data_IF_677044314976
#
_entry.id   IF_677044314976
#
_cell.length_a   1.000
_cell.length_b   1.000
_cell.length_c   1.000
_cell.angle_alpha   90.00
_cell.angle_beta   90.00
_cell.angle_gamma   90.00
#
_symmetry.space_group_name_H-M   'P 1'
#
loop_
_entity.id
_entity.type
_entity.pdbx_description
1 polymer ?
#
# COMPACT_ATOMS: atom_id res chain seq x y z
N UNK A 1 24.66 -3.30 21.19
CA UNK A 1 23.82 -2.29 20.52
C UNK A 1 23.65 -0.84 20.55
N UNK A 2 23.89 -0.19 19.76
CA UNK A 2 24.14 1.90 19.76
C UNK A 2 22.79 1.80 20.47
N UNK A 3 22.97 3.03 21.39
CA UNK A 3 22.01 3.13 22.01
C UNK A 3 20.85 4.11 20.83
N UNK A 4 21.62 4.80 20.19
CA UNK A 4 20.58 5.21 18.90
C UNK A 4 19.77 3.89 17.76
N UNK A 5 20.41 3.40 17.67
CA UNK A 5 19.35 1.47 16.95
C UNK A 5 18.70 1.25 17.99
N UNK A 6 18.79 1.03 19.59
CA UNK A 6 17.79 0.54 20.48
C UNK A 6 16.87 1.65 20.40
N UNK A 7 16.79 2.80 20.59
CA UNK A 7 15.88 3.84 20.50
C UNK A 7 14.34 4.30 19.08
N UNK A 8 15.31 3.27 18.02
CA UNK A 8 14.54 3.04 17.00
C UNK A 8 13.79 2.05 16.66
N UNK A 9 14.45 1.13 17.39
CA UNK A 9 13.86 -0.18 17.24
C UNK A 9 12.24 -0.30 18.50
N UNK A 10 12.66 0.79 19.50
CA UNK A 10 11.78 1.13 20.42
C UNK A 10 10.67 1.52 19.89
N UNK A 11 10.96 2.71 19.19
CA UNK A 11 10.06 3.59 19.10
C UNK A 11 9.23 2.78 17.27
N UNK A 12 9.51 1.92 16.90
CA UNK A 12 8.96 0.82 15.77
C UNK A 12 8.02 0.34 16.52
N UNK A 13 8.80 -0.75 17.46
CA UNK A 13 7.88 -1.20 18.79
C UNK A 13 6.00 -0.50 19.43
N UNK A 14 6.85 0.79 19.62
CA UNK A 14 5.84 1.45 20.53
C UNK A 14 5.17 1.92 19.75
N UNK A 15 4.97 2.73 17.97
CA UNK A 15 4.12 2.54 16.94
C UNK A 15 3.26 1.48 16.99
N UNK A 16 3.71 0.16 16.80
CA UNK A 16 3.16 -0.81 16.58
C UNK A 16 2.11 -1.51 17.50
N UNK A 17 2.55 -1.52 18.65
CA UNK A 17 1.43 -1.53 19.75
C UNK A 17 0.47 -0.37 20.08
N UNK A 18 0.77 1.10 19.72
CA UNK A 18 -0.20 1.83 20.14
C UNK A 18 -0.87 1.73 18.78
N UNK A 19 -0.82 1.08 17.50
CA UNK A 19 -1.37 1.19 16.35
C UNK A 19 -2.75 0.05 16.89
N UNK A 20 -1.69 -1.35 17.17
CA UNK A 20 -2.97 -2.26 17.91
C UNK A 20 -4.16 -1.72 18.43
N UNK A 21 -3.84 -1.34 19.32
CA UNK A 21 -4.60 -0.34 20.68
C UNK A 21 -5.58 0.31 19.78
N UNK A 22 -5.74 1.10 18.83
CA UNK A 22 -6.28 1.74 17.16
C UNK A 22 -6.16 3.38 18.23
N UNK A 23 -5.08 3.35 18.25
CA UNK A 23 -4.90 5.38 18.71
C UNK A 23 -5.01 5.43 17.13
N UNK A 24 -4.93 6.74 16.55
CA UNK A 24 -5.45 7.13 15.64
C UNK A 24 -4.23 7.93 15.18
N UNK A 25 -3.81 7.45 14.10
CA UNK A 25 -2.68 7.79 13.09
C UNK A 25 -2.05 9.80 13.51
N UNK A 26 -2.96 9.92 13.54
CA UNK A 26 -3.09 11.53 13.67
C UNK A 26 -2.56 11.86 15.20
N UNK A 27 -2.99 11.22 16.06
CA UNK A 27 -2.45 10.92 17.30
C UNK A 27 -0.75 10.37 17.58
N UNK A 28 -1.02 8.92 16.71
CA UNK A 28 -0.11 8.12 17.35
C UNK A 28 1.56 9.04 16.87
N UNK A 29 1.56 9.33 15.51
CA UNK A 29 2.78 9.76 14.52
C UNK A 29 3.21 10.81 15.47
N UNK A 30 2.56 11.83 15.99
CA UNK A 30 3.66 12.81 16.10
C UNK A 30 4.23 12.33 17.64
N UNK A 31 2.96 11.89 18.54
CA UNK A 31 3.63 11.31 19.63
C UNK A 31 5.11 10.59 19.86
N UNK A 32 4.96 9.58 19.12
CA UNK A 32 6.29 8.14 18.71
C UNK A 32 7.32 9.35 18.05
N UNK A 33 7.33 10.24 17.21
CA UNK A 33 7.97 11.62 16.55
C UNK A 33 8.27 11.99 18.07
N UNK A 34 7.92 12.42 19.01
CA UNK A 34 8.16 13.25 19.88
C UNK A 34 9.17 12.08 20.71
N UNK A 35 8.65 11.11 21.11
CA UNK A 35 9.41 10.39 21.79
C UNK A 35 11.28 9.61 21.42
N UNK A 36 10.89 9.83 19.58
CA UNK A 36 12.30 9.73 19.00
C UNK A 36 12.98 10.94 19.35
N UNK A 37 12.63 12.49 18.80
CA UNK A 37 12.92 13.61 19.10
C UNK A 37 13.72 13.88 20.42
N UNK A 38 13.15 13.34 21.49
CA UNK A 38 13.68 13.48 23.28
C UNK A 38 14.79 12.43 23.42
N UNK A 39 14.50 11.03 22.54
CA UNK A 39 15.69 10.12 23.22
C UNK A 39 16.73 9.92 21.77
N UNK A 40 16.81 10.31 21.38
CA UNK A 40 17.95 10.30 19.83
C UNK A 40 18.66 11.52 19.79
N UNK A 41 19.81 11.61 19.11
CA UNK A 41 20.81 12.67 18.79
C UNK A 41 20.55 13.00 17.25
N UNK A 42 20.80 14.17 16.66
CA UNK A 42 20.42 14.30 15.15
C UNK A 42 22.12 14.90 15.36
N UNK A 43 22.47 14.54 14.07
CA UNK A 43 24.00 14.78 13.82
C UNK A 43 24.02 16.39 13.41
N UNK A 44 24.69 17.26 13.13
CA UNK A 44 24.38 18.98 13.09
C UNK A 44 24.50 18.66 11.57
N UNK A 45 24.97 18.13 10.97
CA UNK A 45 25.02 17.87 9.10
C UNK A 45 23.97 17.58 8.49
N UNK A 46 22.61 16.88 9.57
CA UNK A 46 21.48 16.65 8.62
C UNK A 46 19.97 17.57 9.55
N UNK A 47 20.84 18.80 10.42
CA UNK A 47 19.71 19.57 10.62
C UNK A 47 19.45 20.78 9.78
N UNK A 48 17.99 21.01 10.25
CA UNK A 48 17.50 22.08 8.65
C UNK A 48 18.61 23.85 9.26
N UNK A 49 18.50 24.10 7.96
CA UNK A 49 19.44 25.42 8.10
C UNK A 49 19.09 26.40 9.32
N UNK A 50 20.18 26.94 10.03
CA UNK A 50 19.51 27.55 11.24
C UNK A 50 19.13 26.80 12.28
N UNK A 51 19.69 25.83 12.52
CA UNK A 51 18.92 24.97 13.80
C UNK A 51 20.62 24.34 14.05
N UNK A 52 20.85 25.14 15.54
CA UNK A 52 21.53 24.98 16.26
C UNK A 52 21.76 23.72 17.13
N UNK A 53 20.65 23.54 17.37
CA UNK A 53 19.55 22.13 18.52
C UNK A 53 18.47 21.87 18.44
N UNK A 54 18.30 20.53 17.93
CA UNK A 54 17.35 19.98 17.91
C UNK A 54 15.81 20.05 19.43
N UNK A 55 14.91 20.35 19.19
CA UNK A 55 13.89 20.65 20.29
C UNK A 55 12.33 19.96 19.39
N UNK A 56 11.62 19.78 20.52
CA UNK A 56 10.20 19.11 20.03
C UNK A 56 9.88 20.25 19.09
N UNK A 57 9.38 21.16 19.71
CA UNK A 57 9.56 21.89 18.08
C UNK A 57 9.80 22.44 17.14
N UNK A 58 11.23 22.26 17.07
CA UNK A 58 11.99 22.09 15.69
C UNK A 58 11.82 21.35 15.10
N UNK A 59 11.74 19.92 15.80
CA UNK A 59 11.79 18.52 14.94
C UNK A 59 10.04 18.22 14.58
N UNK A 60 9.13 18.87 15.06
CA UNK A 60 7.80 18.83 14.43
C UNK A 60 7.83 19.63 13.35
N UNK A 61 8.03 20.84 13.40
CA UNK A 61 7.59 22.24 11.99
C UNK A 61 9.09 22.23 11.46
N UNK A 62 10.10 21.39 11.59
CA UNK A 62 11.02 21.42 10.26
C UNK A 62 11.05 20.11 9.57
N UNK A 63 11.52 18.95 10.60
CA UNK A 63 11.24 17.93 9.87
C UNK A 63 10.50 17.41 9.63
N UNK A 64 9.26 16.52 11.06
CA UNK A 64 7.64 16.35 11.17
C UNK A 64 7.07 16.73 9.42
N UNK A 65 6.44 18.10 9.61
CA UNK A 65 5.88 18.88 9.04
C UNK A 65 5.94 19.10 7.45
N UNK A 66 7.46 19.33 7.08
CA UNK A 66 7.64 19.23 5.78
C UNK A 66 7.73 18.00 4.90
N UNK A 67 8.13 16.56 5.45
CA UNK A 67 7.94 15.19 5.24
C UNK A 67 6.47 15.24 4.78
N UNK A 68 5.50 15.06 5.66
CA UNK A 68 4.08 15.00 5.63
C UNK A 68 3.40 16.23 4.83
N UNK A 69 3.43 17.40 4.61
CA UNK A 69 2.83 18.29 3.81
C UNK A 69 4.15 18.37 1.90
N UNK A 70 4.87 17.19 2.21
CA UNK A 70 5.26 16.97 0.70
C UNK A 70 4.87 16.25 0.30
N UNK A 71 4.79 14.90 0.95
CA UNK A 71 3.53 13.95 0.65
C UNK A 71 2.39 14.21 0.51
N UNK A 72 1.70 14.97 0.74
CA UNK A 72 0.25 15.89 0.68
C UNK A 72 0.14 16.33 -0.42
N UNK A 73 1.44 17.48 -0.57
CA UNK A 73 1.43 17.92 -1.70
C UNK A 73 1.54 16.86 -3.32
N UNK A 74 2.43 15.67 -3.16
CA UNK A 74 2.90 15.19 -4.19
C UNK A 74 1.42 13.83 -4.44
N UNK A 75 0.31 13.83 -4.14
CA UNK A 75 -0.83 12.79 -3.63
C UNK A 75 -1.64 12.96 -3.36
N UNK A 76 -2.28 14.76 -2.85
CA UNK A 76 -3.89 14.55 -2.97
C UNK A 76 -4.29 14.65 -3.80
N UNK A 77 -3.98 14.61 -5.47
CA UNK A 77 -4.84 14.67 -6.42
C UNK A 77 -5.48 13.34 -6.61
N UNK A 78 -4.38 12.24 -6.28
CA UNK A 78 -4.50 11.02 -6.65
C UNK A 78 -5.47 10.40 -5.41
N UNK A 79 -5.37 10.71 -4.05
CA UNK A 79 -6.38 10.42 -3.35
C UNK A 79 -8.13 11.04 -3.22
N UNK A 80 -7.68 12.03 -3.47
CA UNK A 80 -9.30 13.09 -4.09
C UNK A 80 -10.04 12.06 -5.25
N UNK A 81 -9.27 12.02 -6.50
CA UNK A 81 -10.31 11.56 -7.59
C UNK A 81 -10.27 10.62 -7.73
N UNK A 82 -9.25 9.60 -6.92
CA UNK A 82 -9.85 8.01 -6.27
C UNK A 82 -11.03 7.74 -5.34
N UNK A 83 -10.79 8.58 -4.17
CA UNK A 83 -12.29 8.96 -3.28
C UNK A 83 -13.22 9.44 -3.90
N UNK A 84 -13.42 9.81 -4.99
CA UNK A 84 -14.56 10.37 -5.74
C UNK A 84 -15.17 9.19 -6.15
N UNK A 85 -14.84 8.60 -7.06
CA UNK A 85 -14.60 7.15 -7.86
C UNK A 85 -15.37 6.22 -7.13
N UNK A 86 -14.42 5.93 -5.82
CA UNK A 86 -15.13 4.64 -4.99
C UNK A 86 -16.66 5.54 -4.55
N UNK A 87 -16.58 6.33 -4.36
CA UNK A 87 -18.10 6.96 -3.91
C UNK A 87 -19.08 7.22 -5.08
N UNK A 88 -18.48 7.46 -6.69
CA UNK A 88 -19.53 6.94 -7.25
C UNK A 88 -19.98 6.02 -7.47
N UNK A 89 -19.02 5.03 -7.31
CA UNK A 89 -19.35 3.73 -7.60
C UNK A 89 -20.25 3.09 -6.83
N UNK A 90 -20.02 3.30 -5.55
CA UNK A 90 -20.79 2.87 -4.42
C UNK A 90 -22.46 3.69 -4.80
N UNK A 91 -22.50 4.65 -4.56
CA UNK A 91 -23.74 5.34 -4.70
C UNK A 91 -24.41 4.95 -5.92
N UNK A 92 -24.33 5.06 -7.17
CA UNK A 92 -24.77 4.11 -8.10
C UNK A 92 -25.46 2.92 -8.29
N UNK A 93 -24.52 2.12 -7.22
CA UNK A 93 -24.80 0.66 -7.79
C UNK A 93 -23.30 -0.08 -8.44
N UNK A 94 -22.54 0.64 -9.13
CA UNK A 94 -22.12 -0.13 -10.01
C UNK A 94 -20.96 -1.61 -9.63
N UNK A 95 -20.66 -0.86 -8.13
CA UNK A 95 -19.59 -1.94 -7.85
C UNK A 95 -20.69 -3.01 -7.12
N UNK A 96 -21.44 -3.11 -6.76
CA UNK A 96 -22.81 -4.67 -6.50
C UNK A 96 -22.95 -5.03 -8.08
N UNK A 97 -22.87 -4.24 -8.85
CA UNK A 97 -23.65 -4.68 -10.50
C UNK A 97 -22.03 -5.73 -10.91
N UNK A 98 -21.01 -5.15 -10.97
CA UNK A 98 -19.45 -5.85 -10.92
C UNK A 98 -19.85 -7.30 -9.87
N UNK A 99 -19.74 -6.93 -9.00
CA UNK A 99 -19.81 -8.05 -7.81
C UNK A 99 -20.60 -9.27 -8.20
N UNK A 100 -21.80 -8.38 -8.68
CA UNK A 100 -23.12 -9.87 -8.72
C UNK A 100 -22.95 -10.52 -9.93
N UNK A 101 -22.06 -10.13 -11.31
CA UNK A 101 -21.79 -10.39 -12.40
C UNK A 101 -20.10 -11.65 -12.29
N UNK A 102 -19.57 -10.87 -11.40
CA UNK A 102 -18.45 -12.28 -11.15
C UNK A 102 -18.47 -12.94 -9.76
N UNK A 103 -19.55 -13.03 -8.66
CA UNK A 103 -20.00 -13.71 -7.97
C UNK A 103 -20.79 -15.24 -8.87
N UNK A 104 -21.71 -14.15 -10.27
CA UNK A 104 -22.05 -15.35 -10.40
C UNK A 104 -21.22 -16.33 -11.74
N UNK A 105 -20.32 -15.45 -12.30
CA UNK A 105 -19.02 -16.30 -13.10
C UNK A 105 -18.06 -17.47 -12.14
N UNK A 106 -18.07 -16.68 -11.00
CA UNK A 106 -17.18 -17.39 -9.75
C UNK A 106 -18.02 -18.81 -8.98
N UNK A 107 -19.67 -18.41 -8.80
CA UNK A 107 -20.42 -19.41 -8.06
C UNK A 107 -20.36 -18.70 -6.46
N UNK A 108 -19.50 -17.88 -6.27
CA UNK A 108 -19.20 -17.22 -4.78
C UNK A 108 -18.25 -18.05 -4.65
N UNK A 109 -17.33 -18.66 -5.14
CA UNK A 109 -15.84 -18.88 -4.94
C UNK A 109 -14.92 -18.18 -4.90
N UNK A 110 -13.96 -18.20 -4.06
CA UNK A 110 -12.55 -17.03 -4.62
C UNK A 110 -12.44 -16.02 -4.51
N UNK A 111 -13.56 -15.65 -3.87
CA UNK A 111 -13.55 -13.62 -3.87
C UNK A 111 -12.47 -12.91 -3.25
N UNK A 112 -11.76 -13.42 -2.26
CA UNK A 112 -10.30 -12.95 -1.87
C UNK A 112 -9.25 -13.06 -3.06
N UNK A 113 -9.16 -14.21 -3.41
CA UNK A 113 -8.23 -14.33 -4.81
C UNK A 113 -8.04 -13.97 -5.77
N UNK A 114 -9.49 -13.13 -6.37
CA UNK A 114 -10.32 -13.10 -7.50
C UNK A 114 -10.21 -11.03 -7.16
N UNK A 115 -10.26 -10.58 -5.95
CA UNK A 115 -9.76 -8.77 -5.74
C UNK A 115 -8.53 -9.29 -5.72
N UNK A 116 -7.57 -9.93 -5.33
CA UNK A 116 -6.06 -9.98 -5.16
C UNK A 116 -5.85 -9.94 -6.74
N UNK A 117 -6.64 -10.94 -7.70
CA UNK A 117 -5.87 -10.89 -9.25
C UNK A 117 -6.57 -9.48 -9.74
N UNK A 118 -7.54 -8.80 -9.59
CA UNK A 118 -7.51 -7.42 -10.37
C UNK A 118 -7.04 -6.41 -9.80
N UNK A 119 -6.19 -6.62 -8.20
CA UNK A 119 -6.09 -5.06 -8.19
C UNK A 119 -4.87 -5.17 -8.64
N UNK A 120 -3.83 -6.61 -8.63
CA UNK A 120 -3.00 -7.33 -9.69
C UNK A 120 -2.54 -6.33 -10.65
N UNK A 121 -3.79 -6.86 -11.25
CA UNK A 121 -3.93 -6.32 -13.06
C UNK A 121 -3.73 -4.72 -13.10
N UNK A 122 -4.65 -4.08 -12.17
CA UNK A 122 -4.70 -2.48 -12.11
C UNK A 122 -2.70 -2.08 -11.44
N UNK A 123 -2.43 -2.74 -10.79
CA UNK A 123 -1.56 -2.08 -10.27
C UNK A 123 -0.10 -2.34 -11.04
N UNK A 124 0.14 -3.88 -11.81
CA UNK A 124 0.93 -3.84 -12.84
C UNK A 124 0.89 -3.10 -14.08
N UNK A 125 -0.53 -2.59 -14.66
CA UNK A 125 -0.85 -1.74 -15.58
C UNK A 125 -0.39 0.01 -15.08
N UNK A 126 0.45 0.07 -14.12
CA UNK A 126 0.53 1.32 -13.92
C UNK A 126 -0.88 1.96 -13.03
N UNK A 127 -1.75 1.40 -12.34
CA UNK A 127 -2.76 2.71 -11.76
C UNK A 127 -2.34 2.66 -10.26
N UNK A 128 -2.18 3.47 -9.46
CA UNK A 128 -1.54 3.76 -8.19
C UNK A 128 -2.53 2.93 -7.45
N UNK A 129 -1.24 2.22 -6.30
CA UNK A 129 -1.98 1.32 -5.23
C UNK A 129 -3.03 2.10 -4.77
N UNK A 130 -3.37 3.59 -4.58
CA UNK A 130 -3.58 4.39 -3.32
C UNK A 130 -5.17 4.84 -4.11
N UNK A 131 -5.38 5.03 -5.58
CA UNK A 131 -5.93 4.76 -6.39
C UNK A 131 -6.87 3.50 -6.65
N UNK A 132 -6.12 2.40 -6.76
CA UNK A 132 -6.91 0.75 -6.04
C UNK A 132 -7.85 0.76 -5.21
N UNK A 133 -6.77 1.38 -3.93
CA UNK A 133 -7.96 0.83 -2.65
C UNK A 133 -9.44 1.77 -2.96
N UNK A 134 -9.33 2.73 -3.19
CA UNK A 134 -10.69 3.33 -3.68
C UNK A 134 -11.85 3.00 -4.76
N UNK A 135 -11.13 2.20 -5.50
CA UNK A 135 -11.97 2.01 -6.79
C UNK A 135 -12.37 0.26 -6.08
N UNK A 136 -11.68 -0.59 -6.17
CA UNK A 136 -11.85 -1.65 -5.69
C UNK A 136 -12.64 -1.82 -4.25
N UNK A 137 -12.02 -1.10 -3.14
CA UNK A 137 -12.92 -1.42 -2.40
C UNK A 137 -14.10 -1.54 -1.74
N UNK A 138 -15.62 -0.87 -2.78
CA UNK A 138 -16.74 -1.00 -2.96
C UNK A 138 -17.23 -2.38 -3.46
N UNK A 139 -16.13 -2.67 -4.75
CA UNK A 139 -16.10 -4.02 -5.69
C UNK A 139 -15.97 -4.93 -4.77
N UNK A 140 -15.36 -4.90 -3.72
CA UNK A 140 -15.04 -5.73 -2.87
C UNK A 140 -15.59 -6.29 -1.70
N UNK A 141 -15.83 -4.98 -1.37
CA UNK A 141 -17.25 -4.98 0.05
C UNK A 141 -18.36 -5.87 -0.58
N UNK A 142 -18.51 -5.89 -1.45
CA UNK A 142 -20.15 -6.69 -2.67
C UNK A 142 -19.92 -7.89 -2.92
N UNK A 143 -18.62 -8.17 -3.38
CA UNK A 143 -18.04 -9.57 -3.94
C UNK A 143 -18.07 -10.43 -3.00
N UNK A 144 -17.68 -10.03 -1.33
CA UNK A 144 -17.28 -10.76 -0.04
C UNK A 144 -19.07 -10.79 0.46
N UNK A 145 -19.68 -9.70 0.53
CA UNK A 145 -21.24 -10.17 0.92
C UNK A 145 -21.82 -11.04 0.06
N UNK A 146 -21.86 -11.00 -1.59
CA UNK A 146 -22.72 -11.93 -2.10
C UNK A 146 -22.26 -13.19 -2.00
N UNK A 147 -20.43 -13.82 -1.31
CA UNK A 147 -19.70 -14.40 -1.21
C UNK A 147 -20.15 -15.39 0.23
N UNK A 148 -20.83 -14.35 1.03
CA UNK A 148 -20.97 -14.75 2.40
C UNK A 148 -19.41 -14.54 3.71
N UNK A 149 -18.34 -14.02 2.91
CA UNK A 149 -17.34 -14.36 2.98
C UNK A 149 -16.67 -12.57 3.91
N UNK A 150 -16.37 -13.49 5.28
CA UNK A 150 -15.69 -12.78 6.16
C UNK A 150 -14.12 -11.18 5.78
N UNK A 151 -15.65 -9.48 6.56
CA UNK A 151 -14.45 -8.60 5.65
C UNK A 151 -12.98 -8.84 6.25
N UNK A 152 -12.51 -9.22 7.39
CA UNK A 152 -11.32 -9.84 7.60
C UNK A 152 -10.28 -9.53 6.40
N UNK A 153 -10.74 -10.08 5.90
CA UNK A 153 -9.32 -10.43 4.32
C UNK A 153 -9.68 -9.42 3.14
N UNK A 154 -10.31 -8.75 3.10
CA UNK A 154 -10.44 -7.42 1.75
C UNK A 154 -9.24 -6.88 1.86
N UNK A 155 -8.58 -6.50 3.31
CA UNK A 155 -7.19 -5.77 3.22
C UNK A 155 -6.47 -6.43 2.61
N UNK A 156 -6.12 -7.39 2.99
CA UNK A 156 -4.81 -8.76 2.72
C UNK A 156 -5.28 -8.82 0.91
N UNK A 157 -6.83 -8.65 0.60
CA UNK A 157 -6.49 -9.22 -0.56
C UNK A 157 -6.48 -8.20 -1.20
N UNK A 158 -6.52 -6.54 -1.09
CA UNK A 158 -6.30 -5.92 -1.97
C UNK A 158 -5.10 -5.06 -2.00
N UNK A 159 -4.81 -5.11 -0.70
CA UNK A 159 -2.93 -4.89 -0.70
C UNK A 159 -2.29 -5.63 -1.44
N UNK A 160 -2.33 -7.03 -1.05
CA UNK A 160 -1.39 -7.95 -1.48
C UNK A 160 -1.28 -7.90 -3.58
N UNK A 161 -2.41 -7.35 -3.84
CA UNK A 161 -2.47 -7.28 -5.62
C UNK A 161 -2.02 -5.94 -5.54
N UNK A 162 -1.94 -5.05 -4.82
CA UNK A 162 -1.53 -3.56 -4.90
C UNK A 162 0.23 -3.73 -5.04
N UNK A 163 0.64 -4.44 -3.70
CA UNK A 163 2.19 -3.76 -3.79
C UNK A 163 3.28 -5.34 -3.84
N UNK A 164 2.47 -6.29 -4.12
CA UNK A 164 3.68 -7.28 -4.37
C UNK A 164 4.07 -7.64 -5.99
N UNK A 165 3.13 -8.38 -6.49
CA UNK A 165 3.70 -9.00 -7.82
C UNK A 165 3.66 -7.65 -8.67
N UNK A 166 3.26 -6.67 -8.54
CA UNK A 166 4.03 -4.96 -9.38
C UNK A 166 5.01 -4.58 -9.13
N UNK A 167 5.82 -5.06 -7.93
CA UNK A 167 7.04 -5.05 -7.26
C UNK A 167 8.20 -5.86 -8.13
N UNK A 168 7.66 -7.04 -7.79
CA UNK A 168 8.77 -8.21 -8.28
C UNK A 168 8.79 -8.60 -9.75
N UNK A 169 7.55 -8.29 -10.61
CA UNK A 169 7.06 -8.72 -11.89
C UNK A 169 8.06 -7.43 -12.76
N UNK A 170 8.33 -7.78 -14.16
CA UNK A 170 9.32 -7.50 -14.64
C UNK A 170 8.71 -6.12 -15.87
N UNK A 171 9.08 -5.37 -16.26
CA UNK A 171 8.21 -4.55 -16.74
C UNK A 171 7.54 -3.70 -16.02
N UNK A 172 6.94 -3.85 -15.09
CA UNK A 172 5.87 -2.67 -14.35
C UNK A 172 6.65 -1.43 -13.81
N UNK A 173 5.99 -0.33 -14.32
CA UNK A 173 5.97 0.63 -14.03
C UNK A 173 5.72 1.06 -12.67
N UNK A 174 6.16 0.34 -11.34
CA UNK A 174 6.16 0.71 -9.84
C UNK A 174 6.75 1.74 -10.05
N UNK A 175 6.84 2.89 -8.57
CA UNK A 175 7.45 3.70 -8.03
C UNK A 175 8.91 2.60 -7.71
N UNK A 176 9.05 1.92 -7.37
CA UNK A 176 10.23 0.86 -6.63
C UNK A 176 11.03 0.64 -8.00
N UNK A 177 10.35 0.07 -9.03
CA UNK A 177 11.18 -0.26 -9.84
C UNK A 177 11.62 0.87 -10.84
N UNK A 178 11.16 2.38 -10.74
CA UNK A 178 11.05 3.67 -11.43
C UNK A 178 12.33 4.08 -10.85
N UNK A 179 12.86 3.69 -9.20
CA UNK A 179 13.84 4.15 -8.33
C UNK A 179 14.66 3.39 -8.33
N UNK A 180 14.90 1.90 -8.79
CA UNK A 180 16.21 1.19 -9.29
C UNK A 180 16.64 1.51 -10.39
N UNK A 181 15.59 1.46 -11.70
CA UNK A 181 16.23 2.07 -13.05
C UNK A 181 17.23 3.51 -12.95
N UNK A 182 16.55 4.42 -12.40
CA UNK A 182 17.11 5.62 -11.92
C UNK A 182 18.72 5.27 -11.31
N UNK A 183 18.78 4.68 -10.18
CA UNK A 183 20.02 4.70 -9.53
C UNK A 183 20.92 3.72 -9.92
N UNK A 184 21.04 3.12 -10.20
CA UNK A 184 21.33 1.46 -10.83
C UNK A 184 21.51 1.95 -12.70
N UNK A 185 20.58 2.41 -13.96
CA UNK A 185 20.90 2.61 -15.03
C UNK A 185 20.72 1.35 -15.25
N UNK A 186 19.50 0.36 -15.02
CA UNK A 186 19.13 -0.63 -15.24
C UNK A 186 17.72 -0.67 -16.22
N UNK A 187 17.51 -1.51 -17.18
CA UNK A 187 15.91 -2.01 -18.01
C UNK A 187 14.99 -2.18 -17.02
N UNK A 188 13.89 -1.86 -17.31
CA UNK A 188 12.54 -2.39 -16.63
C UNK A 188 12.52 -3.95 -16.49
N UNK A 189 12.83 -4.26 -17.02
CA UNK A 189 12.76 -5.81 -17.62
C UNK A 189 14.44 -6.62 -16.86
N UNK A 190 14.72 -5.50 -15.90
CA UNK A 190 15.88 -6.39 -15.41
C UNK A 190 16.00 -7.58 -14.95
N UNK A 191 16.63 -8.36 -14.62
CA UNK A 191 16.94 -10.10 -14.20
C UNK A 191 15.37 -10.87 -14.52
N UNK A 192 15.33 -10.70 -15.65
CA UNK A 192 13.56 -11.09 -15.85
C UNK A 192 13.44 -12.58 -15.77
N UNK A 193 14.43 -13.44 -16.05
CA UNK A 193 13.93 -14.81 -15.90
C UNK A 193 14.02 -15.46 -14.40
N UNK A 194 14.67 -15.51 -13.38
CA UNK A 194 14.80 -15.18 -11.96
C UNK A 194 13.59 -14.66 -11.52
N UNK A 195 13.15 -13.48 -11.93
CA UNK A 195 11.68 -12.63 -11.45
C UNK A 195 10.66 -13.18 -11.92
N UNK A 196 10.76 -13.89 -12.86
CA UNK A 196 9.42 -15.09 -13.49
C UNK A 196 9.29 -15.76 -12.59
N UNK A 197 10.13 -16.28 -11.86
CA UNK A 197 9.80 -17.31 -11.21
C UNK A 197 9.72 -16.83 -9.90
N UNK A 198 10.11 -15.99 -9.29
CA UNK A 198 9.50 -15.61 -7.77
C UNK A 198 8.18 -14.69 -8.25
N UNK A 199 7.92 -14.19 -9.36
CA UNK A 199 6.44 -13.56 -9.67
C UNK A 199 5.78 -15.11 -9.01
N UNK A 200 5.93 -16.06 -10.36
CA UNK A 200 4.67 -17.11 -9.94
C UNK A 200 4.51 -18.20 -8.71
N UNK A 201 5.98 -18.04 -7.99
CA UNK A 201 6.02 -18.39 -6.36
C UNK A 201 5.32 -17.64 -5.26
N UNK A 202 5.24 -16.71 -5.50
CA UNK A 202 4.80 -15.27 -4.82
C UNK A 202 3.29 -15.05 -5.05
N UNK A 203 2.35 -14.95 -6.46
CA UNK A 203 1.36 -15.28 -7.01
C UNK A 203 0.92 -16.37 -7.00
N UNK A 204 1.22 -17.88 -6.48
CA UNK A 204 0.34 -18.82 -5.87
C UNK A 204 0.51 -18.85 -4.25
N UNK A 205 1.42 -18.52 -4.23
CA UNK A 205 1.47 -18.38 -2.62
C UNK A 205 0.07 -17.47 -1.83
N UNK A 206 0.68 -16.26 -2.61
CA UNK A 206 -0.52 -15.72 -2.36
C UNK A 206 -2.47 -16.13 -2.46
N UNK A 207 -2.44 -16.34 -3.50
CA UNK A 207 -3.46 -16.89 -4.13
C UNK A 207 -4.10 -18.11 -2.93
N UNK A 208 -3.34 -19.15 -2.99
CA UNK A 208 -3.23 -20.42 -2.30
C UNK A 208 -3.81 -20.26 -0.53
N UNK A 209 -2.83 -18.97 0.12
CA UNK A 209 -3.26 -18.65 1.26
C UNK A 209 -4.37 -17.94 1.62
N UNK A 210 -4.93 -16.77 0.71
CA UNK A 210 -6.12 -16.24 0.85
C UNK A 210 -7.30 -17.42 0.66
N UNK A 211 -7.37 -18.18 -0.11
CA UNK A 211 -8.81 -18.84 -0.28
C UNK A 211 -8.56 -20.31 0.78
N UNK A 212 -7.22 -20.62 1.22
CA UNK A 212 -7.03 -21.54 2.66
C UNK A 212 -7.95 -20.35 3.78
N UNK A 213 -7.21 -18.93 4.00
CA UNK A 213 -8.18 -18.23 5.31
C UNK A 213 -9.42 -18.42 4.68
N UNK A 214 -10.03 -17.92 3.60
CA UNK A 214 -11.84 -17.90 3.67
C UNK A 214 -12.26 -19.09 3.80
N UNK A 215 -12.10 -20.31 3.39
CA UNK A 215 -12.26 -21.05 3.84
C UNK A 215 -11.96 -21.67 5.53
N UNK A 216 -10.92 -21.55 6.38
CA UNK A 216 -10.78 -21.47 7.76
C UNK A 216 -11.71 -20.81 8.33
N UNK A 217 -11.58 -19.35 7.98
CA UNK A 217 -12.59 -18.37 8.85
C UNK A 217 -14.32 -18.87 8.51
N UNK A 218 -14.54 -19.16 7.15
CA UNK A 218 -16.08 -20.02 7.36
C UNK A 218 -16.58 -21.38 8.14
N UNK A 219 -14.89 -21.92 8.01
CA UNK A 219 -15.66 -23.21 8.92
C UNK A 219 -15.67 -22.62 10.44
N UNK A 220 -14.87 -21.92 10.47
CA UNK A 220 -15.24 -21.29 12.25
C UNK A 220 -16.23 -20.14 12.55
N UNK A 221 -17.07 -20.35 11.42
CA UNK A 221 -18.10 -19.21 11.33
C UNK A 221 -17.78 -17.76 11.72
N UNK A 222 -17.01 -17.40 10.75
CA UNK A 222 -16.74 -15.90 10.80
C UNK A 222 -17.39 -15.44 8.92
N UNK A 223 -18.18 -14.70 9.24
CA UNK A 223 -19.22 -13.94 7.99
C UNK A 223 -19.19 -13.18 7.61
N UNK A 224 -19.74 -12.40 6.93
CA UNK A 224 -19.97 -11.22 6.19
C UNK A 224 -20.18 -10.18 7.36
N UNK A 225 -21.58 -10.44 8.00
CA UNK A 225 -21.94 -9.99 9.32
C UNK A 225 -21.85 -10.33 10.46
N UNK A 226 -20.28 -10.53 10.61
CA UNK A 226 -19.71 -10.67 11.94
C UNK A 226 -19.98 -9.87 12.63
N UNK A 227 -20.94 -9.95 13.89
CA UNK A 227 -21.06 -8.86 15.26
C UNK A 227 -19.78 -9.02 15.62
N UNK A 228 -18.47 -9.66 16.00
CA UNK A 228 -17.42 -9.19 16.58
C UNK A 228 -16.31 -8.46 15.54
N UNK A 229 -16.50 -7.63 14.81
CA UNK A 229 -16.14 -6.96 14.23
C UNK A 229 -16.46 -5.56 14.88
N UNK A 230 -15.42 -4.88 15.19
CA UNK A 230 -15.51 -3.40 15.64
C UNK A 230 -16.40 -2.41 15.19
N UNK A 231 -16.24 -2.60 13.61
CA UNK A 231 -16.95 -1.36 12.71
C UNK A 231 -18.15 -2.31 12.21
N UNK A 232 -18.99 -1.98 12.61
CA UNK A 232 -20.37 -2.79 11.72
C UNK A 232 -20.52 -1.85 10.61
N UNK A 233 -20.94 -1.55 9.84
CA UNK A 233 -21.18 -1.21 8.14
C UNK A 233 -22.64 -0.64 8.27
N UNK A 234 -22.72 0.63 8.23
CA UNK A 234 -23.93 1.20 7.98
C UNK A 234 -24.68 0.98 6.53
N UNK A 235 -26.44 0.66 6.54
CA UNK A 235 -27.06 0.45 5.39
C UNK A 235 -26.19 1.05 4.02
N UNK A 236 -26.23 2.43 3.91
CA UNK A 236 -25.96 2.96 2.96
C UNK A 236 -24.43 2.86 2.28
N UNK A 237 -23.48 2.61 3.56
CA UNK A 237 -22.42 1.55 2.95
C UNK A 237 -22.42 0.19 2.40
N UNK A 238 -23.26 -0.81 2.51
CA UNK A 238 -23.77 -1.84 1.82
C UNK A 238 -24.06 -1.48 0.41
N UNK A 239 -24.15 -0.31 0.03
CA UNK A 239 -25.26 -0.18 -1.14
C UNK A 239 -26.61 -0.31 -0.41
N UNK A 240 -27.53 0.51 -0.93
CA UNK A 240 -28.99 -0.02 -0.73
C UNK A 240 -29.36 -1.73 -1.19
N UNK A 241 -28.73 -2.36 -0.03
CA UNK A 241 -28.70 -3.70 -0.31
C UNK A 241 -29.90 -4.27 -1.24
N UNK A 242 -30.28 -4.79 -2.41
CA UNK A 242 -31.41 -5.10 -3.15
C UNK A 242 -32.27 -3.92 -3.90
N UNK A 243 -31.30 -3.15 -4.52
CA UNK A 243 -31.83 -1.99 -5.41
C UNK A 243 -32.01 -3.02 -6.85
N UNK A 244 -33.48 -3.43 -7.22
CA UNK A 244 -33.75 -3.69 -8.22
C UNK A 244 -33.02 -3.09 -9.54
N UNK A 245 -33.12 -1.76 -9.27
CA UNK A 245 -32.46 -1.07 -10.33
C UNK A 245 -30.83 -0.42 -10.34
N UNK A 246 -29.84 -1.82 -11.00
CA UNK A 246 -28.64 -1.42 -11.02
C UNK A 246 -28.17 -1.56 -12.18
N UNK A 247 -27.18 -0.51 -12.54
CA UNK A 247 -26.85 -0.10 -13.78
C UNK A 247 -26.07 -1.78 -14.45
N UNK A 248 -26.47 -2.04 -15.86
CA UNK A 248 -25.69 -3.58 -16.35
C UNK A 248 -24.19 -3.52 -15.98
N UNK A 249 -23.53 -4.21 -15.87
CA UNK A 249 -22.28 -4.71 -15.56
C UNK A 249 -21.39 -4.09 -16.80
N UNK A 250 -21.66 -4.16 -17.65
CA UNK A 250 -20.79 -3.31 -18.90
C UNK A 250 -20.62 -1.93 -18.71
N UNK A 251 -21.94 -1.57 -18.50
CA UNK A 251 -22.11 0.10 -18.24
C UNK A 251 -20.72 0.38 -17.05
N UNK A 252 -21.07 -0.47 -15.98
CA UNK A 252 -20.45 -0.31 -14.99
C UNK A 252 -18.80 -0.65 -14.89
N UNK A 253 -18.27 -1.30 -15.83
CA UNK A 253 -16.80 -1.57 -16.27
C UNK A 253 -16.47 -0.69 -17.13
N UNK A 254 -17.06 0.17 -17.82
CA UNK A 254 -16.31 0.88 -18.97
C UNK A 254 -15.87 1.99 -18.09
N UNK A 255 -15.80 3.03 -17.31
CA UNK A 255 -15.23 3.98 -16.64
C UNK A 255 -13.85 3.44 -16.09
N UNK A 256 -13.81 1.79 -15.77
CA UNK A 256 -12.32 1.30 -15.06
C UNK A 256 -11.85 1.40 -16.83
N UNK A 257 -12.27 0.65 -17.68
CA UNK A 257 -12.25 0.91 -19.16
C UNK A 257 -11.08 2.24 -20.01
N UNK A 258 -12.03 3.15 -19.34
CA UNK A 258 -11.31 4.34 -19.80
C UNK A 258 -10.62 4.60 -18.94
N UNK A 259 -10.21 4.61 -17.76
CA UNK A 259 -8.90 5.16 -16.92
C UNK A 259 -8.05 4.07 -17.20
N UNK A 260 -8.13 2.86 -17.74
CA UNK A 260 -7.02 2.02 -18.24
C UNK A 260 -6.38 2.43 -19.81
N UNK A 261 -7.28 2.40 -20.61
CA UNK A 261 -6.92 2.88 -22.06
C UNK A 261 -6.49 4.20 -21.96
N UNK A 262 -6.72 5.46 -21.03
CA UNK A 262 -6.41 6.84 -21.04
C UNK A 262 -5.03 6.78 -20.40
N UNK A 263 -4.84 5.80 -19.33
CA UNK A 263 -3.40 5.80 -18.41
C UNK A 263 -2.23 5.41 -19.26
N UNK A 264 -2.88 3.71 -20.07
CA UNK A 264 -1.92 2.78 -20.28
C UNK A 264 -1.36 2.88 -21.70
N UNK A 265 -2.80 3.41 -22.51
CA UNK A 265 -2.82 3.57 -23.86
C UNK A 265 -2.22 5.22 -24.09
N UNK A 266 -2.96 6.14 -23.84
CA UNK A 266 -2.65 7.04 -24.58
C UNK A 266 -1.64 7.95 -23.57
N UNK A 267 -1.13 7.71 -22.09
CA UNK A 267 0.17 8.20 -21.13
C UNK A 267 -0.42 8.87 -20.36
N UNK A 268 -1.96 9.39 -20.74
CA UNK A 268 -2.42 10.53 -19.83
C UNK A 268 -1.56 10.17 -18.58
N UNK A 269 -1.64 11.32 -17.19
CA UNK A 269 -1.48 11.15 -16.33
C UNK A 269 -2.31 10.86 -14.92
N UNK A 270 -1.91 9.63 -14.16
CA UNK A 270 -3.48 9.05 -13.78
C UNK A 270 -4.17 9.39 -12.92
N UNK A 271 -4.16 11.06 -12.55
CA UNK A 271 -5.14 11.62 -11.90
C UNK A 271 -6.35 12.33 -12.73
N UNK A 272 -5.75 12.34 -14.07
CA UNK A 272 -6.68 13.25 -15.59
C UNK A 272 -7.27 11.53 -15.58
N UNK A 273 -6.59 10.66 -15.75
CA UNK A 273 -7.28 9.50 -15.92
C UNK A 273 -8.20 8.52 -15.50
N UNK A 274 -8.64 8.97 -14.08
CA UNK A 274 -9.19 8.81 -13.18
C UNK A 274 -10.39 9.50 -13.08
N UNK A 275 -9.92 10.74 -12.53
CA UNK A 275 -11.39 11.82 -13.14
C UNK A 275 -11.77 11.48 -14.57
N UNK A 276 -11.57 11.70 -15.47
CA UNK A 276 -12.01 10.97 -16.74
C UNK A 276 -12.95 10.07 -16.49
N UNK A 277 -12.10 8.70 -15.94
CA UNK A 277 -13.45 7.52 -15.12
C UNK A 277 -14.16 8.15 -14.34
N UNK A 278 -14.15 9.31 -12.98
CA UNK A 278 -15.37 9.79 -12.35
C UNK A 278 -16.25 10.35 -13.36
N UNK A 279 -15.89 11.04 -14.71
CA UNK A 279 -17.03 11.66 -15.41
C UNK A 279 -17.71 11.11 -16.22
N UNK A 280 -17.33 10.22 -16.63
CA UNK A 280 -17.51 8.97 -17.76
C UNK A 280 -18.78 8.20 -16.70
N UNK A 281 -18.09 8.00 -15.01
CA UNK A 281 -19.13 6.92 -14.49
C UNK A 281 -20.43 7.95 -14.20
N UNK A 282 -20.39 8.87 -13.77
CA UNK A 282 -21.30 10.44 -13.17
C UNK A 282 -21.98 10.06 -14.27
N UNK A 283 -21.76 10.48 -15.93
CA UNK A 283 -22.44 10.84 -16.97
C UNK A 283 -23.21 9.55 -17.35
N UNK A 284 -22.84 8.65 -17.36
CA UNK A 284 -23.62 6.88 -18.01
C UNK A 284 -24.18 6.17 -16.53
N UNK A 285 -24.45 6.79 -15.65
CA UNK A 285 -24.99 6.54 -14.13
C UNK A 285 -25.81 7.48 -13.91
N UNK A 286 -25.79 8.32 -14.26
CA UNK A 286 -26.50 9.96 -13.48
C UNK A 286 -27.62 9.60 -13.19
N UNK A 287 -28.64 8.57 -13.96
CA UNK A 287 -29.93 8.52 -13.20
C UNK A 287 -29.73 7.07 -12.19
N UNK A 288 -29.02 6.60 -12.04
CA UNK A 288 -28.63 5.55 -10.56
C UNK A 288 -28.92 6.38 -9.33
N UNK A 289 -28.37 8.07 -9.18
CA UNK A 289 -28.75 8.37 -8.05
C UNK A 289 -30.17 9.16 -8.14
N UNK A 290 -31.15 8.81 -7.20
CA UNK A 290 -32.12 9.11 -7.46
C UNK A 290 -32.14 10.91 -6.54
N UNK A 291 -32.76 11.53 -6.84
CA UNK A 291 -32.95 13.35 -6.12
C UNK A 291 -31.93 14.19 -7.09
N UNK A 292 -31.48 13.67 -8.13
CA UNK A 292 -30.40 14.74 -9.00
C UNK A 292 -29.57 15.57 -8.80
N UNK A 293 -29.00 16.73 -8.48
CA UNK A 293 -27.76 17.33 -8.58
C UNK A 293 -27.60 16.99 -7.30
N UNK A 294 -29.08 17.66 -6.55
CA UNK A 294 -28.50 17.41 -4.87
C UNK A 294 -27.85 16.23 -4.32
N UNK A 295 -28.85 15.14 -4.65
CA UNK A 295 -28.05 14.04 -3.94
C UNK A 295 -26.63 13.78 -4.79
N UNK A 296 -26.01 13.58 -5.93
CA UNK A 296 -25.11 13.92 -6.36
C UNK A 296 -23.65 14.89 -6.04
N UNK A 297 -24.42 16.16 -5.62
CA UNK A 297 -23.27 16.65 -5.02
C UNK A 297 -22.87 15.99 -3.52
N UNK A 298 -24.09 15.39 -2.74
CA UNK A 298 -23.81 14.76 -1.39
C UNK A 298 -22.30 13.59 -1.79
N UNK A 299 -23.02 12.72 -3.08
CA UNK A 299 -21.96 11.77 -3.23
C UNK A 299 -20.32 12.71 -3.35
N UNK A 300 -20.37 13.39 -3.78
CA UNK A 300 -18.94 14.16 -4.46
C UNK A 300 -18.65 15.21 -2.65
N UNK A 301 -19.16 15.49 -2.43
CA UNK A 301 -19.06 15.67 -0.22
C UNK A 301 -18.25 14.69 0.22
N UNK A 302 -18.76 13.29 0.23
CA UNK A 302 -18.69 12.38 0.66
C UNK A 302 -16.98 11.99 0.37
N UNK A 303 -16.77 11.58 -1.51
CA UNK A 303 -15.65 11.64 -1.99
C UNK A 303 -14.46 12.27 -1.44
N UNK A 304 -14.68 13.18 -1.47
CA UNK A 304 -13.94 14.77 -0.85
C UNK A 304 -13.90 14.68 0.88
N UNK A 305 -14.43 14.45 1.24
CA UNK A 305 -13.97 13.88 2.91
C UNK A 305 -13.52 12.64 3.11
N UNK A 306 -13.57 11.87 2.48
CA UNK A 306 -12.77 10.37 2.59
C UNK A 306 -11.48 10.71 2.60
N UNK A 307 -11.48 11.29 1.25
CA UNK A 307 -9.99 11.56 0.98
C UNK A 307 -9.24 12.53 1.56
N UNK A 308 -9.52 13.26 2.15
CA UNK A 308 -9.10 14.26 3.30
C UNK A 308 -8.47 13.14 4.60
N UNK A 309 -9.48 12.37 5.21
CA UNK A 309 -8.99 11.62 5.88
C UNK A 309 -7.90 10.92 5.75
N UNK A 310 -8.21 9.95 4.69
CA UNK A 310 -7.51 9.17 4.22
C UNK A 310 -5.54 9.49 3.54
N UNK A 311 -5.78 10.65 3.12
CA UNK A 311 -4.39 11.59 3.10
C UNK A 311 -3.67 11.90 4.28
N UNK A 312 -4.42 12.49 5.38
CA UNK A 312 -3.74 13.07 6.42
C UNK A 312 -3.64 12.04 7.06
N UNK A 313 -3.79 10.68 7.24
CA UNK A 313 -3.26 9.48 7.91
C UNK A 313 -2.33 9.04 7.49
N UNK A 314 -1.71 8.99 6.00
CA UNK A 314 -0.59 8.42 5.61
C UNK A 314 0.39 9.43 5.23
N UNK A 315 -0.43 11.17 5.32
CA UNK A 315 1.28 11.84 5.45
C UNK A 315 1.79 12.10 6.96
N UNK A 316 0.97 11.42 8.07
CA UNK A 316 1.13 12.35 9.79
C UNK A 316 2.29 11.04 9.34
N UNK A 317 1.89 10.02 8.95
CA UNK A 317 3.17 8.72 9.41
C UNK A 317 4.14 8.57 8.55
N UNK A 318 4.26 9.32 7.35
CA UNK A 318 5.36 10.12 6.74
C UNK A 318 6.39 11.04 7.29
N UNK A 319 5.58 11.74 7.96
CA UNK A 319 6.46 13.00 8.75
C UNK A 319 7.02 12.03 9.98
N UNK A 320 6.74 11.22 10.41
CA UNK A 320 7.53 10.31 11.74
C UNK A 320 8.85 9.72 11.04
N UNK A 321 8.78 9.04 9.76
CA UNK A 321 9.58 8.54 8.94
C UNK A 321 11.02 9.53 8.45
N UNK A 322 10.45 10.70 8.36
CA UNK A 322 11.03 12.08 7.82
C UNK A 322 12.23 12.34 9.21
N UNK A 323 11.27 12.43 10.61
CA UNK A 323 12.19 12.87 11.52
C UNK A 323 13.48 11.52 11.87
N UNK A 324 12.86 10.48 11.85
CA UNK A 324 13.63 9.09 12.13
C UNK A 324 14.62 8.67 10.98
N UNK A 325 15.04 9.26 9.37
CA UNK A 325 16.01 9.67 8.73
C UNK A 325 17.11 10.09 9.06
N UNK A 326 16.53 11.38 9.96
CA UNK A 326 17.59 12.77 10.27
C UNK A 326 18.42 12.09 11.87
N UNK A 327 17.96 11.05 12.43
CA UNK A 327 18.74 10.56 13.78
C UNK A 327 20.13 9.73 13.45
N UNK A 328 20.98 10.48 14.39
CA UNK A 328 21.76 9.24 14.41
C UNK A 328 21.84 8.01 14.62
N UNK A 329 20.87 7.68 15.25
CA UNK A 329 20.33 6.02 14.96
C UNK A 329 20.21 5.38 13.74
N UNK A 330 19.74 6.27 13.21
CA UNK A 330 19.65 5.61 11.66
C UNK A 330 20.89 5.71 10.82
N UNK A 331 21.55 6.61 10.78
CA UNK A 331 22.93 6.50 10.42
C UNK A 331 23.85 5.43 10.96
N UNK A 332 23.78 5.62 12.60
CA UNK A 332 24.47 4.36 12.79
C UNK A 332 24.10 2.91 12.25
N UNK A 333 22.74 2.83 11.87
CA UNK A 333 21.90 1.38 11.61
C UNK A 333 22.52 1.44 10.34
N UNK A 334 22.66 2.00 9.24
CA UNK A 334 22.78 2.29 8.31
C UNK A 334 24.57 2.00 7.83
N UNK A 335 25.10 2.52 8.90
CA UNK A 335 26.80 2.43 9.12
C UNK A 335 27.28 0.80 9.03
N UNK A 336 26.18 0.56 10.44
CA UNK A 336 26.34 -0.96 10.66
C UNK A 336 25.95 -2.10 9.47
N UNK A 337 24.70 -1.72 9.07
CA UNK A 337 24.67 -2.77 8.11
C UNK A 337 26.28 -2.44 6.68
N UNK A 338 26.29 -1.42 6.61
CA UNK A 338 27.94 -1.88 5.76
C UNK A 338 28.86 -2.85 6.28
N UNK A 339 29.28 -3.47 7.42
CA UNK A 339 30.17 -4.50 8.36
C UNK A 339 29.98 -5.72 8.04
N UNK A 340 28.49 -5.96 7.06
CA UNK A 340 27.62 -7.44 7.64
C UNK A 340 28.65 -8.18 6.09
N UNK A 341 29.11 -9.21 6.36
CA UNK A 341 29.86 -9.88 5.60
C UNK A 341 29.11 -11.01 4.95
N UNK A 342 28.07 -10.79 4.05
CA UNK A 342 26.70 -11.74 3.55
C UNK A 342 27.05 -11.86 2.02
N UNK A 343 26.67 -12.68 1.64
CA UNK A 343 26.67 -13.39 -0.04
C UNK A 343 25.72 -11.67 -0.36
N UNK A 344 26.14 -10.87 -1.87
CA UNK A 344 25.67 -9.79 -2.14
C UNK A 344 24.08 -9.64 -2.09
N UNK A 345 23.24 -10.34 -3.04
CA UNK A 345 22.00 -10.75 -3.39
C UNK A 345 21.09 -10.28 -1.73
N UNK A 346 22.36 -11.24 -0.71
CA UNK A 346 21.38 -11.21 0.76
C UNK A 346 21.20 -10.06 1.56
N UNK A 347 22.46 -9.46 1.18
CA UNK A 347 23.28 -7.93 1.97
C UNK A 347 21.98 -7.34 1.44
N UNK A 348 22.21 -6.91 -0.27
CA UNK A 348 20.81 -5.88 -0.67
C UNK A 348 19.22 -6.08 0.17
N UNK A 349 18.83 -7.33 -0.05
CA UNK A 349 17.49 -8.35 0.21
C UNK A 349 17.61 -6.87 2.04
N UNK A 350 18.65 -7.33 2.62
CA UNK A 350 18.14 -7.23 4.19
C UNK A 350 18.36 -5.76 4.13
N UNK A 351 18.82 -5.14 3.93
CA UNK A 351 19.81 -3.45 3.86
C UNK A 351 18.68 -2.88 2.95
N UNK A 352 17.57 -2.98 2.12
CA UNK A 352 16.58 -2.16 1.92
C UNK A 352 15.37 -2.62 2.53
N UNK A 353 14.90 -3.97 2.89
CA UNK A 353 14.00 -4.38 3.59
C UNK A 353 14.10 -3.51 5.11
N UNK A 354 15.07 -3.64 5.47
CA UNK A 354 15.31 -2.90 7.10
C UNK A 354 15.02 -1.51 6.88
N UNK A 355 16.07 -0.68 5.84
CA UNK A 355 15.52 0.91 5.64
C UNK A 355 14.11 0.94 5.50
N UNK A 356 13.47 0.17 4.33
CA UNK A 356 12.12 0.16 4.13
C UNK A 356 11.39 -0.11 5.57
N UNK A 357 11.27 -0.64 6.53
CA UNK A 357 10.86 -1.35 7.90
C UNK A 357 11.40 0.09 8.47
N UNK A 358 12.21 0.89 8.63
CA UNK A 358 12.50 2.27 9.41
C UNK A 358 12.02 3.09 8.99
N UNK A 359 11.63 2.94 7.40
CA UNK A 359 11.54 4.29 6.98
C UNK A 359 9.55 4.06 7.19
N UNK A 360 9.47 3.24 7.32
CA UNK A 360 7.80 2.90 7.02
C UNK A 360 6.64 3.07 5.49
N UNK A 361 7.67 3.18 4.88
CA UNK A 361 7.92 3.08 3.40
C UNK A 361 8.96 2.61 1.89
N UNK A 362 8.46 1.58 1.20
CA UNK A 362 9.12 1.18 0.54
C UNK A 362 10.04 1.64 -0.54
N UNK A 363 9.36 3.13 -1.03
CA UNK A 363 9.80 4.09 -1.75
C UNK A 363 11.05 4.64 -1.02
N UNK A 364 10.65 5.37 0.11
CA UNK A 364 11.17 6.19 1.28
C UNK A 364 12.94 5.14 1.12
N UNK A 365 12.38 3.87 1.91
CA UNK A 365 13.32 3.41 2.44
C UNK A 365 14.26 2.77 1.20
N UNK A 366 14.06 2.38 0.48
CA UNK A 366 14.86 2.15 -1.16
C UNK A 366 15.48 2.76 -1.89
N UNK A 367 15.19 4.40 -1.69
CA UNK A 367 15.50 5.57 -1.75
C UNK A 367 17.04 5.30 -0.82
N UNK A 368 16.37 5.61 0.51
CA UNK A 368 17.87 5.55 1.21
C UNK A 368 18.81 4.79 0.76
N UNK A 369 18.49 3.52 0.88
CA UNK A 369 19.72 2.12 0.50
C UNK A 369 20.22 2.72 -0.29
N UNK A 370 19.61 3.09 -1.54
CA UNK A 370 20.42 3.16 -2.81
C UNK A 370 21.33 4.43 -2.37
N UNK A 371 21.03 5.77 -2.01
CA UNK A 371 21.98 6.50 -1.74
C UNK A 371 23.15 6.41 -0.84
N UNK A 372 23.05 5.63 0.08
CA UNK A 372 23.96 5.09 1.18
C UNK A 372 24.67 4.14 1.04
N UNK A 373 24.34 2.93 0.15
CA UNK A 373 24.69 1.89 -0.10
C UNK A 373 25.19 1.38 -1.74
N UNK A 374 24.97 1.73 -2.56
CA UNK A 374 24.92 1.28 -3.89
C UNK A 374 26.06 1.08 -4.17
N UNK A 375 27.78 1.90 -3.91
CA UNK A 375 28.55 1.79 -3.59
C UNK A 375 29.36 0.35 -3.18
N UNK A 376 28.64 0.35 -2.45
CA UNK A 376 28.75 -1.07 -1.27
C UNK A 376 28.29 -2.30 -2.19
N UNK A 377 27.20 -2.17 -2.87
CA UNK A 377 26.43 -3.44 -3.77
C UNK A 377 28.10 -3.52 -5.20
N UNK A 378 27.86 -2.18 -5.36
CA UNK A 378 28.90 -2.48 -6.78
C UNK A 378 30.20 -3.09 -6.20
N UNK A 379 30.91 -2.54 -5.19
CA UNK A 379 32.41 -3.04 -4.76
C UNK A 379 32.22 -4.71 -4.02
N UNK A 380 31.03 -5.17 -3.80
CA UNK A 380 30.67 -6.69 -3.16
C UNK A 380 30.36 -7.16 -4.56
N UNK A 381 30.44 -6.84 -5.90
CA UNK A 381 30.55 -7.19 -7.19
C UNK A 381 28.87 -8.09 -7.52
N UNK A 382 27.99 -7.54 -6.82
CA UNK A 382 26.46 -7.73 -7.31
C UNK A 382 26.20 -7.42 -8.67
N UNK A 383 25.92 -7.90 -9.07
CA UNK A 383 24.91 -8.03 -11.14
C UNK A 383 23.49 -6.85 -10.47
N UNK A 384 23.86 -5.51 -11.26
CA UNK A 384 23.12 -4.39 -11.01
C UNK A 384 21.79 -4.43 -11.33
N UNK A 385 21.44 -5.57 -12.57
CA UNK A 385 19.68 -5.92 -12.42
C UNK A 385 19.27 -6.92 -11.63
N UNK A 386 20.16 -7.80 -10.91
CA UNK A 386 19.79 -8.72 -10.03
C UNK A 386 19.60 -7.53 -8.53
N UNK A 387 20.61 -6.51 -8.60
CA UNK A 387 20.34 -5.74 -7.13
C UNK A 387 19.03 -4.88 -7.73
N UNK A 388 18.74 -4.64 -8.67
CA UNK A 388 17.31 -3.60 -8.88
C UNK A 388 15.58 -4.58 -8.43
N UNK A 389 16.21 -6.08 -9.12
CA UNK A 389 14.81 -6.27 -8.54
C UNK A 389 14.96 -7.34 -7.61
N UNK A 390 16.34 -7.58 -6.40
CA UNK A 390 15.80 -7.89 -5.11
C UNK A 390 16.06 -6.66 -4.13
N UNK A 391 16.39 -5.89 -4.63
CA UNK A 391 15.80 -4.32 -4.00
C UNK A 391 14.15 -3.88 -4.38
N UNK A 392 13.65 -3.94 -5.13
CA UNK A 392 12.28 -3.80 -5.50
C UNK A 392 11.11 -5.04 -4.57
N UNK A 393 11.54 -6.26 -4.85
CA UNK A 393 11.12 -6.63 -3.86
C UNK A 393 10.84 -6.82 -2.11
N UNK A 394 12.43 -6.73 -1.83
CA UNK A 394 12.64 -6.85 -0.79
C UNK A 394 12.06 -4.94 0.23
N UNK A 395 12.29 -3.95 -0.95
CA UNK A 395 11.04 -2.86 -0.26
C UNK A 395 10.02 -2.75 -0.02
N UNK A 396 9.48 -3.88 -0.76
CA UNK A 396 7.46 -4.39 -0.08
C UNK A 396 7.73 -5.45 0.87
N UNK A 397 8.85 -5.76 1.67
CA UNK A 397 8.42 -6.79 2.87
C UNK A 397 8.47 -5.29 4.30
N UNK A 398 9.20 -5.32 5.05
CA UNK A 398 9.25 -4.44 6.00
C UNK A 398 8.41 -3.53 6.27
N UNK A 399 8.21 -2.58 5.46
CA UNK A 399 7.74 -1.52 4.70
C UNK A 399 6.28 -1.47 5.49
N UNK A 400 5.72 -2.94 5.05
CA UNK A 400 4.04 -3.56 5.70
C UNK A 400 3.83 -3.29 7.22
N UNK A 401 5.23 -3.16 7.90
CA UNK A 401 5.30 -3.53 9.08
C UNK A 401 3.96 -2.39 9.80
N UNK A 402 3.40 -2.83 10.99
CA UNK A 402 2.03 -2.00 11.68
C UNK A 402 1.72 -0.36 11.64
N UNK A 403 3.28 0.53 11.40
CA UNK A 403 3.10 1.69 11.41
C UNK A 403 2.95 2.10 9.63
N UNK A 404 3.32 1.35 8.84
CA UNK A 404 2.96 1.71 7.29
C UNK A 404 1.48 2.36 7.23
N UNK A 405 1.71 4.09 6.93
CA UNK A 405 0.82 4.56 6.26
C UNK A 405 -0.07 4.10 5.26
N UNK A 406 0.42 4.01 4.33
CA UNK A 406 -0.98 3.37 3.26
C UNK A 406 -1.36 1.82 4.14
N UNK A 407 -1.13 1.03 4.46
CA UNK A 407 -1.63 -0.16 5.52
C UNK A 407 -2.57 0.91 6.52
N UNK A 408 -2.38 1.56 7.25
CA UNK A 408 -3.25 2.16 8.03
C UNK A 408 -4.89 2.52 7.29
N UNK A 409 -3.59 3.67 6.15
CA UNK A 409 -4.97 3.77 5.29
C UNK A 409 -5.94 3.17 5.05
N UNK A 410 -5.92 1.68 4.24
CA UNK A 410 -6.26 0.58 3.75
C UNK A 410 -7.40 0.06 4.72
N UNK A 411 -6.88 -0.04 6.23
CA UNK A 411 -7.77 -0.62 7.68
C UNK A 411 -9.02 0.55 7.68
N UNK A 412 -8.73 1.77 7.73
CA UNK A 412 -9.83 2.64 7.87
C UNK A 412 -10.54 2.99 6.60
N UNK A 413 -10.18 2.87 5.42
CA UNK A 413 -11.40 2.57 4.39
C UNK A 413 -11.75 1.23 4.49
N UNK A 414 -11.33 0.34 4.55
CA UNK A 414 -12.12 -1.17 5.21
C UNK A 414 -12.78 -1.46 6.15
N UNK A 415 -12.67 0.11 7.16
CA UNK A 415 -13.21 -0.30 8.28
C UNK A 415 -12.94 -1.93 9.48
N UNK A 416 -11.61 -1.78 8.94
CA UNK A 416 -10.33 -2.91 9.62
C UNK A 416 -9.86 -2.13 10.65
N UNK A 417 -9.54 -3.14 12.46
CA UNK A 417 -8.33 -2.97 12.98
C UNK A 417 -7.27 -3.82 12.58
N UNK A 418 -6.10 -3.17 12.91
CA UNK A 418 -5.04 -4.09 12.43
C UNK A 418 -5.12 -5.80 13.38
N UNK A 419 -6.19 -5.59 14.44
CA UNK A 419 -6.30 -6.78 15.42
C UNK A 419 -6.89 -7.68 14.16
N UNK A 420 -8.01 -7.55 13.16
CA UNK A 420 -9.10 -8.25 12.92
C UNK A 420 -8.37 -8.33 11.23
N UNK A 421 -7.19 -7.86 11.21
CA UNK A 421 -7.29 -8.10 9.16
C UNK A 421 -5.45 -7.96 9.29
N UNK A 422 -4.44 -7.44 10.64
CA UNK A 422 -3.41 -7.45 9.91
C UNK A 422 -2.10 -8.44 9.70
N UNK A 423 -3.28 -9.58 9.94
CA UNK A 423 -2.43 -10.93 10.36
C UNK A 423 -2.19 -11.63 8.96
N UNK A 424 -3.34 -11.26 8.38
CA UNK A 424 -3.18 -12.17 6.84
C UNK A 424 -2.57 -10.68 5.60
N UNK A 425 -2.45 -9.74 6.28
CA UNK A 425 -1.46 -8.41 5.61
C UNK A 425 -0.19 -9.01 5.90
N UNK A 426 0.18 -9.49 7.14
CA UNK A 426 1.62 -9.82 7.34
C UNK A 426 1.98 -10.75 6.83
N UNK A 427 1.17 -12.09 6.34
CA UNK A 427 1.40 -12.62 5.69
C UNK A 427 1.92 -12.84 3.79
N UNK A 428 0.69 -11.89 3.65
CA UNK A 428 0.71 -11.58 2.40
C UNK A 428 2.17 -10.74 2.04
N UNK A 429 2.12 -10.46 2.37
CA UNK A 429 2.84 -8.99 1.99
C UNK A 429 4.02 -8.89 2.82
N UNK A 430 4.61 -9.95 3.66
CA UNK A 430 5.89 -9.59 4.58
C UNK A 430 6.42 -11.48 4.46
N UNK A 431 5.98 -11.98 4.94
CA UNK A 431 6.26 -13.64 4.87
C UNK A 431 6.79 -14.01 3.28
N UNK A 432 5.50 -14.34 2.71
CA UNK A 432 5.63 -14.29 1.15
C UNK A 432 6.64 -13.64 0.34
N UNK A 433 6.66 -12.40 0.52
CA UNK A 433 7.36 -11.42 -0.31
C UNK A 433 9.01 -12.03 0.16
N UNK A 434 9.38 -12.35 1.31
CA UNK A 434 10.55 -12.59 1.95
C UNK A 434 11.20 -14.08 0.85
N UNK A 435 9.69 -14.95 1.19
CA UNK A 435 9.98 -16.50 0.05
C UNK A 435 10.75 -16.16 -1.21
N UNK A 436 9.81 -14.84 -1.75
CA UNK A 436 9.69 -14.72 -3.28
C UNK A 436 11.09 -14.06 -3.53
N UNK A 437 11.79 -13.18 -1.90
CA UNK A 437 13.29 -12.83 -2.22
C UNK A 437 14.34 -13.90 -2.36
N UNK A 438 13.91 -14.83 -1.55
CA UNK A 438 14.73 -16.26 -1.02
C UNK A 438 14.97 -17.24 -2.77
N UNK A 439 13.24 -17.28 -3.28
CA UNK A 439 13.21 -17.93 -4.64
C UNK A 439 14.34 -17.06 -5.95
N UNK A 440 13.92 -15.93 -5.64
CA UNK A 440 14.87 -15.11 -6.46
C UNK A 440 15.94 -15.16 -6.47
N UNK A 441 16.92 -15.19 -5.26
CA UNK A 441 18.21 -15.09 -5.09
C UNK A 441 18.67 -16.69 -5.25
N UNK A 442 18.09 -17.77 -5.47
CA UNK A 442 18.46 -19.05 -5.03
C UNK A 442 18.43 -19.19 -6.86
N UNK A 443 17.53 -18.98 -8.15
CA UNK A 443 17.34 -18.96 -9.53
C UNK A 443 18.57 -17.98 -9.72
N UNK A 444 18.68 -16.66 -9.61
CA UNK A 444 20.08 -16.30 -10.02
C UNK A 444 21.05 -16.37 -9.48
N UNK A 445 21.23 -17.30 -8.55
CA UNK A 445 22.36 -18.06 -8.49
C UNK A 445 23.06 -19.02 -9.31
N UNK A 446 21.98 -19.58 -10.38
CA UNK A 446 22.14 -20.90 -11.54
C UNK A 446 21.66 -20.31 -12.58
N UNK A 447 21.59 -18.68 -13.10
CA UNK A 447 21.27 -18.19 -14.16
C UNK A 447 22.43 -17.05 -14.28
#
# INVERSE_FOLDING_TARGET
>A
MNFGILVLVLALVLFGVLAFLQLSALILAPLVSIFVIICSKFPVELLPEGVEKMTILTGLKQLFMPAASAYVTSYFLVFFVGALFGAVYQFTGAAESISKWIAGFSKGKYAAPIIFVITMILTYGGVSGFVVFFVIYPIALNLFKESNLTRRLIPAAISAGCWTVSMVAPGSPSIQNVIAMTNLNTPSTAAFAPSMVAVIVEFVLIFVWLEWRARSFTAKGYFFDDPRLKFQLDPEELGQGGREDLPHWGIALTPIIIILVLFNGFKVPVEASVFAGVASATILMWKKVPGGIREWLKVFNKGAADSGVSILNTAIVVGFGGIVQKTQGFQDLVAALKTWNISPLVFVMLTVAICAGACGSASGGMGVAFNALTDTYIELGANLEQVHRIAAIAAGTLDTLPHQGAQITLLGICKMTHKEAYFDIFVTQIAIPFIACFVFIACAGFM
#
